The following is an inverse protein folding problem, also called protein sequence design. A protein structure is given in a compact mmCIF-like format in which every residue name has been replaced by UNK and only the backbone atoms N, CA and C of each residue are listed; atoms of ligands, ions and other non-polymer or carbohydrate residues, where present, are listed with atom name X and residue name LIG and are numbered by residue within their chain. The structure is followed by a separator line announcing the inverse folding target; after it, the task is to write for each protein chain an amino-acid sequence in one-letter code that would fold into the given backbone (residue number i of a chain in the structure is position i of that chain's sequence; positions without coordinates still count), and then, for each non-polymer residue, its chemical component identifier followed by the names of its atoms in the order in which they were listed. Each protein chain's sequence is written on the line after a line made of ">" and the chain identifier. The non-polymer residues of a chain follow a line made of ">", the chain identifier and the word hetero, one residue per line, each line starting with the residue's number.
data_IF_252906819268
#
_entry.id   IF_252906819268
#
_cell.length_a   1.000
_cell.length_b   1.000
_cell.length_c   1.000
_cell.angle_alpha   90.00
_cell.angle_beta   90.00
_cell.angle_gamma   90.00
#
_symmetry.space_group_name_H-M   'P 1'
#
loop_
_entity.id
_entity.type
_entity.pdbx_description
1 polymer ?
#
# COMPACT_ATOMS: atom_id res chain seq x y z
N UNK A 1 29.87 39.24 -17.08
CA UNK A 1 30.14 37.63 -17.34
C UNK A 1 28.57 37.42 -18.30
N UNK A 2 29.04 36.58 -19.23
CA UNK A 2 27.25 36.45 -19.93
C UNK A 2 26.49 35.34 -18.94
N UNK A 3 25.39 35.49 -18.84
CA UNK A 3 24.18 34.53 -18.34
C UNK A 3 22.81 34.71 -19.38
N UNK A 4 22.65 33.45 -20.16
CA UNK A 4 21.59 32.86 -20.56
C UNK A 4 20.25 32.69 -19.74
N UNK A 5 19.06 32.05 -20.08
CA UNK A 5 17.86 31.39 -19.80
C UNK A 5 17.19 30.32 -19.76
N UNK A 6 17.16 29.36 -18.81
CA UNK A 6 16.83 28.14 -19.35
C UNK A 6 15.46 28.14 -20.14
N UNK A 7 14.97 27.90 -21.23
CA UNK A 7 13.84 27.70 -21.93
C UNK A 7 12.52 26.93 -21.31
N UNK A 8 12.89 26.36 -20.14
CA UNK A 8 11.98 25.59 -19.59
C UNK A 8 11.21 26.02 -18.02
N UNK A 9 12.61 26.78 -17.26
CA UNK A 9 12.38 26.99 -16.40
C UNK A 9 12.34 28.29 -15.95
N UNK A 10 12.64 29.17 -16.77
CA UNK A 10 13.30 30.36 -16.92
C UNK A 10 14.43 30.96 -15.74
N UNK A 11 15.01 29.75 -15.68
CA UNK A 11 16.18 30.07 -14.47
C UNK A 11 17.59 30.60 -14.75
N UNK A 12 18.52 31.32 -14.47
CA UNK A 12 19.66 31.97 -14.84
C UNK A 12 20.63 30.66 -15.23
N UNK A 13 21.07 30.54 -16.43
CA UNK A 13 22.11 30.25 -16.42
C UNK A 13 23.14 30.06 -16.43
N UNK A 14 24.85 29.97 -16.35
CA UNK A 14 25.83 30.91 -16.22
C UNK A 14 26.78 30.81 -17.07
N UNK A 15 27.30 31.26 -18.12
CA UNK A 15 28.45 30.91 -19.24
C UNK A 15 29.25 29.69 -19.26
N UNK A 16 29.59 29.55 -17.30
CA UNK A 16 30.73 28.72 -17.48
C UNK A 16 29.62 27.27 -17.17
N UNK A 17 28.26 26.89 -16.80
CA UNK A 17 28.05 25.31 -17.06
C UNK A 17 27.75 25.23 -18.56
N UNK A 18 27.33 25.92 -19.57
CA UNK A 18 27.44 25.45 -20.83
C UNK A 18 29.00 25.32 -21.24
N UNK A 19 29.58 25.53 -20.90
CA UNK A 19 31.22 25.38 -21.29
C UNK A 19 31.40 24.38 -20.34
N UNK A 20 31.20 23.74 -19.22
CA UNK A 20 31.52 22.73 -18.35
C UNK A 20 30.54 21.49 -18.53
N UNK A 21 29.38 21.98 -19.80
CA UNK A 21 28.91 20.36 -20.14
C UNK A 21 26.83 20.52 -19.14
N UNK A 22 27.33 21.16 -17.53
CA UNK A 22 26.14 21.21 -16.94
C UNK A 22 24.96 21.59 -17.15
N UNK A 23 25.01 22.51 -18.20
CA UNK A 23 23.61 23.05 -19.14
C UNK A 23 23.61 22.58 -20.58
N UNK A 24 22.96 22.32 -21.03
CA UNK A 24 22.65 21.62 -22.65
C UNK A 24 21.84 22.68 -23.55
N UNK A 25 22.93 22.98 -24.83
CA UNK A 25 22.09 23.78 -25.86
C UNK A 25 21.18 22.55 -26.78
N UNK A 26 20.00 22.50 -26.44
CA UNK A 26 18.99 21.30 -27.13
C UNK A 26 18.42 22.25 -28.93
N UNK A 27 18.95 22.43 -30.12
CA UNK A 27 18.41 22.89 -30.96
C UNK A 27 18.25 24.38 -30.54
N UNK A 28 19.10 24.71 -30.58
CA UNK A 28 19.26 26.20 -30.34
C UNK A 28 18.28 26.55 -29.03
N UNK A 29 17.80 25.77 -27.78
CA UNK A 29 17.64 26.12 -26.60
C UNK A 29 18.21 25.94 -25.84
N UNK A 30 18.56 26.22 -24.28
CA UNK A 30 18.88 25.98 -23.36
C UNK A 30 18.50 25.73 -22.05
N UNK A 31 19.21 24.54 -21.93
CA UNK A 31 18.17 23.72 -21.04
C UNK A 31 19.78 23.47 -19.39
N UNK A 32 18.67 23.85 -18.23
CA UNK A 32 20.00 23.80 -17.15
C UNK A 32 19.78 22.22 -16.78
N UNK A 33 20.62 22.15 -15.76
CA UNK A 33 20.55 20.51 -15.21
C UNK A 33 20.01 19.24 -15.02
N UNK A 34 18.38 20.10 -14.37
CA UNK A 34 17.32 20.14 -13.22
C UNK A 34 16.82 19.70 -14.21
N UNK A 35 16.43 20.73 -15.38
CA UNK A 35 15.38 20.47 -16.25
C UNK A 35 15.89 19.58 -17.23
N UNK A 36 16.93 19.14 -17.52
CA UNK A 36 17.54 18.14 -18.33
C UNK A 36 17.27 16.90 -17.42
N UNK A 37 17.47 16.81 -16.08
CA UNK A 37 17.27 15.63 -15.62
C UNK A 37 15.76 14.83 -15.23
N UNK A 38 15.01 16.32 -15.59
CA UNK A 38 13.75 16.02 -15.03
C UNK A 38 13.08 15.11 -16.54
N UNK A 39 13.60 15.89 -18.01
CA UNK A 39 13.16 15.38 -18.92
C UNK A 39 13.50 13.65 -19.05
N UNK A 40 15.08 13.52 -18.79
CA UNK A 40 15.51 12.21 -18.86
C UNK A 40 14.77 11.40 -17.76
N UNK A 41 14.48 11.49 -16.29
CA UNK A 41 13.45 10.79 -16.10
C UNK A 41 12.30 10.60 -16.44
N UNK A 42 11.54 11.72 -16.81
CA UNK A 42 10.33 11.24 -17.64
C UNK A 42 10.79 10.46 -19.14
N UNK A 43 11.65 10.35 -19.63
CA UNK A 43 11.88 9.21 -20.77
C UNK A 43 12.03 8.02 -20.40
N UNK A 44 13.01 7.76 -19.23
CA UNK A 44 12.78 6.29 -18.03
C UNK A 44 11.66 6.13 -18.21
N UNK A 45 10.58 6.66 -17.83
CA UNK A 45 9.37 6.62 -17.30
C UNK A 45 8.17 6.31 -18.47
N UNK A 46 9.06 6.99 -19.42
CA UNK A 46 7.67 6.78 -20.94
C UNK A 46 8.04 5.30 -21.87
N UNK A 47 9.44 4.88 -21.51
CA UNK A 47 9.61 3.43 -21.95
C UNK A 47 9.23 2.18 -20.78
N UNK A 48 8.72 2.66 -19.81
CA UNK A 48 8.39 1.67 -19.11
C UNK A 48 6.40 1.66 -18.57
N UNK A 49 6.22 2.64 -19.35
CA UNK A 49 4.64 3.13 -19.39
C UNK A 49 3.74 2.42 -20.67
N UNK A 50 4.65 2.92 -21.72
CA UNK A 50 4.73 1.53 -23.18
C UNK A 50 3.70 0.25 -23.03
N UNK A 51 4.17 -0.11 -21.84
CA UNK A 51 3.73 -1.65 -21.88
C UNK A 51 2.47 -1.88 -21.34
N UNK A 52 1.78 -1.10 -20.25
CA UNK A 52 1.02 -1.07 -19.48
C UNK A 52 -0.12 -0.19 -19.99
N UNK A 53 -0.10 0.62 -20.85
CA UNK A 53 -1.43 1.87 -21.46
C UNK A 53 -2.15 1.51 -22.42
N UNK A 54 -3.14 0.15 -22.29
CA UNK A 54 -4.27 0.55 -23.19
C UNK A 54 -5.22 0.43 -22.69
N UNK A 55 -5.69 1.56 -21.96
CA UNK A 55 -7.06 1.97 -21.51
C UNK A 55 -6.96 3.13 -20.47
N UNK A 56 -7.70 4.43 -21.23
CA UNK A 56 -8.78 6.01 -20.88
C UNK A 56 -7.94 6.85 -19.94
N UNK A 57 -7.27 8.03 -20.80
CA UNK A 57 -7.57 9.13 -20.25
C UNK A 57 -7.21 10.08 -18.83
N UNK A 58 -6.64 11.42 -19.23
CA UNK A 58 -6.15 12.58 -18.15
C UNK A 58 -6.64 14.14 -18.10
N UNK A 59 -6.58 14.49 -17.23
CA UNK A 59 -7.25 15.56 -16.54
C UNK A 59 -7.91 16.62 -17.09
N UNK A 60 -7.41 17.96 -16.60
CA UNK A 60 -6.44 18.61 -15.42
C UNK A 60 -7.17 19.22 -14.62
N UNK A 61 -6.54 19.75 -13.57
CA UNK A 61 -5.80 20.85 -12.82
C UNK A 61 -6.77 22.06 -12.17
N UNK A 62 -6.25 21.83 -10.28
CA UNK A 62 -5.98 23.65 -9.93
C UNK A 62 -5.25 23.33 -8.90
N UNK A 63 -4.62 24.39 -8.59
CA UNK A 63 -4.04 24.62 -7.13
C UNK A 63 -3.89 25.76 -6.53
N UNK A 64 -3.23 25.78 -5.13
CA UNK A 64 -3.15 26.72 -4.34
C UNK A 64 -4.47 27.48 -3.53
N UNK A 65 -4.23 27.24 -1.87
CA UNK A 65 -4.57 28.15 -1.32
C UNK A 65 -4.68 27.63 0.74
N UNK A 66 -4.00 28.30 1.24
CA UNK A 66 -4.37 27.90 2.88
C UNK A 66 -4.84 29.67 3.27
N UNK A 67 -5.79 29.06 4.28
CA UNK A 67 -6.29 29.78 5.06
C UNK A 67 -6.81 29.35 6.74
N UNK A 68 -7.37 29.85 7.42
CA UNK A 68 -7.96 29.34 8.71
C UNK A 68 -9.05 30.25 9.11
N UNK A 69 -10.35 29.29 9.68
CA UNK A 69 -10.96 30.24 10.68
C UNK A 69 -11.95 29.25 10.87
N UNK A 70 -12.12 28.84 12.22
CA UNK A 70 -13.53 28.75 12.89
C UNK A 70 -14.83 27.97 13.08
N UNK A 71 -14.96 27.63 13.88
CA UNK A 71 -16.59 27.17 14.51
C UNK A 71 -17.41 26.16 14.21
N UNK A 72 -17.73 25.26 15.12
CA UNK A 72 -18.47 24.28 15.73
C UNK A 72 -20.06 24.06 15.59
N UNK A 73 -20.79 23.21 15.13
CA UNK A 73 -22.03 23.02 15.28
C UNK A 73 -23.41 23.30 14.69
N UNK A 74 -24.33 22.98 14.43
CA UNK A 74 -24.98 21.74 14.08
C UNK A 74 -26.33 21.46 13.18
N UNK A 75 -26.60 20.68 12.55
CA UNK A 75 -27.62 20.24 11.87
C UNK A 75 -29.13 20.73 12.24
N UNK A 76 -29.74 21.15 11.37
CA UNK A 76 -31.19 20.86 11.49
C UNK A 76 -32.10 19.22 10.60
N UNK A 77 -33.16 18.79 11.25
CA UNK A 77 -33.95 18.17 10.12
C UNK A 77 -34.99 18.26 9.68
N UNK A 78 -35.61 18.09 8.82
CA UNK A 78 -37.08 17.70 8.42
C UNK A 78 -37.59 17.94 6.94
N UNK A 79 -38.22 17.47 6.42
CA UNK A 79 -39.37 17.22 6.05
C UNK A 79 -40.25 18.23 4.86
N UNK A 80 -40.11 17.38 4.05
CA UNK A 80 -41.55 17.56 2.73
C UNK A 80 -40.80 16.66 1.88
N UNK A 81 -41.63 15.89 1.08
CA UNK A 81 -42.51 15.00 0.63
C UNK A 81 -43.31 16.08 -0.58
N UNK A 82 -43.22 14.95 -1.80
CA UNK A 82 -44.31 15.10 -3.17
C UNK A 82 -43.62 13.86 -3.57
N UNK A 83 -45.05 12.74 -3.46
CA UNK A 83 -44.92 11.40 -4.96
C UNK A 83 -45.97 11.50 -5.20
N UNK A 84 -46.28 11.28 -6.78
CA UNK A 84 -47.82 11.07 -7.17
C UNK A 84 -47.61 9.68 -7.58
N UNK A 85 -48.61 8.90 -7.35
CA UNK A 85 -48.88 7.34 -7.28
C UNK A 85 -49.53 7.26 -8.78
N UNK A 86 -49.56 5.96 -9.81
CA UNK A 86 -50.17 4.88 -10.68
C UNK A 86 -51.23 5.63 -11.13
N UNK A 87 -51.67 5.05 -12.27
CA UNK A 87 -52.27 3.78 -12.15
C UNK A 87 -52.45 2.81 -13.35
N UNK A 88 -51.84 1.75 -13.05
CA UNK A 88 -53.00 0.41 -14.37
C UNK A 88 -52.30 0.53 -15.79
N UNK A 89 -52.01 -0.48 -16.02
CA UNK A 89 -52.33 -1.30 -17.23
C UNK A 89 -51.59 -1.97 -18.26
N UNK A 90 -51.92 -3.17 -18.69
CA UNK A 90 -51.99 -3.43 -19.48
C UNK A 90 -50.55 -4.21 -19.78
N UNK A 91 -50.05 -6.01 -19.81
CA UNK A 91 -49.25 -6.57 -20.62
C UNK A 91 -48.84 -6.36 -22.22
N UNK A 92 -48.12 -6.68 -22.97
CA UNK A 92 -48.23 -8.44 -23.49
C UNK A 92 -46.83 -9.06 -23.39
N UNK A 93 -46.50 -9.96 -23.47
CA UNK A 93 -45.59 -10.80 -23.85
C UNK A 93 -44.20 -10.50 -24.81
N UNK A 94 -43.59 -11.28 -24.83
CA UNK A 94 -42.15 -11.73 -24.66
C UNK A 94 -42.65 -12.20 -26.82
N UNK A 95 -41.99 -11.77 -27.82
CA UNK A 95 -41.47 -11.98 -28.91
C UNK A 95 -40.17 -12.75 -29.35
N UNK A 96 -39.30 -13.68 -29.32
CA UNK A 96 -37.71 -14.32 -29.74
C UNK A 96 -37.90 -13.73 -31.73
N UNK A 97 -37.54 -13.47 -32.03
CA UNK A 97 -36.69 -12.95 -33.20
C UNK A 97 -36.31 -14.26 -34.47
N UNK A 98 -36.89 -14.33 -35.29
CA UNK A 98 -36.48 -15.14 -36.57
C UNK A 98 -36.22 -16.37 -36.72
N UNK A 99 -37.02 -17.29 -36.64
CA UNK A 99 -36.88 -18.50 -37.96
C UNK A 99 -37.59 -18.12 -39.24
N UNK A 100 -36.70 -18.56 -40.08
CA UNK A 100 -36.92 -18.41 -41.17
C UNK A 100 -37.96 -19.15 -41.80
N UNK A 101 -38.54 -18.05 -42.65
CA UNK A 101 -40.10 -18.74 -43.65
C UNK A 101 -39.80 -20.18 -44.43
N UNK A 102 -40.89 -21.27 -44.07
CA UNK A 102 -41.16 -22.24 -45.20
C UNK A 102 -42.18 -22.57 -45.49
N UNK A 103 -42.52 -22.07 -46.92
CA UNK A 103 -44.11 -21.23 -47.21
C UNK A 103 -44.95 -23.21 -47.48
N UNK A 104 -46.32 -23.08 -47.38
CA UNK A 104 -46.99 -24.38 -47.47
C UNK A 104 -47.24 -24.94 -48.63
N UNK A 105 -46.88 -25.74 -48.99
CA UNK A 105 -47.67 -26.42 -50.28
C UNK A 105 -49.40 -27.44 -50.06
N UNK A 106 -50.39 -26.83 -51.05
CA UNK A 106 -51.61 -27.34 -51.23
C UNK A 106 -51.54 -27.06 -52.29
N UNK A 107 -52.69 -27.52 -53.28
CA UNK A 107 -53.16 -28.94 -53.63
C UNK A 107 -52.81 -29.93 -55.18
N UNK A 108 -52.81 -31.02 -55.32
CA UNK A 108 -53.90 -31.58 -55.92
C UNK A 108 -53.28 -31.57 -57.73
N UNK A 109 -52.40 -32.04 -58.34
CA UNK A 109 -52.63 -32.55 -59.90
C UNK A 109 -52.06 -33.90 -60.23
N UNK A 110 -53.16 -35.08 -60.37
CA UNK A 110 -53.12 -36.38 -61.51
C UNK A 110 -52.14 -37.00 -61.89
N UNK A 111 -52.23 -38.32 -61.87
CA UNK A 111 -50.85 -39.41 -61.98
C UNK A 111 -50.99 -39.61 -63.24
N UNK A 112 -50.11 -40.23 -63.18
CA UNK A 112 -50.11 -41.78 -64.18
C UNK A 112 -49.45 -43.24 -63.84
N UNK A 113 -50.25 -44.16 -64.23
CA UNK A 113 -50.29 -45.23 -63.41
C UNK A 113 -49.48 -46.37 -64.00
N UNK A 114 -49.53 -47.55 -62.86
CA UNK A 114 -48.43 -48.61 -62.81
C UNK A 114 -46.91 -49.23 -62.99
N UNK A 115 -46.82 -50.31 -62.55
CA UNK A 115 -47.40 -51.08 -62.17
C UNK A 115 -47.66 -51.54 -60.60
N UNK A 116 -48.82 -52.96 -60.10
CA UNK A 116 -48.24 -53.31 -59.03
C UNK A 116 -47.25 -53.87 -58.31
N UNK A 117 -46.68 -53.64 -57.16
CA UNK A 117 -45.99 -54.35 -56.05
C UNK A 117 -47.01 -54.51 -55.33
N UNK A 118 -46.52 -55.70 -54.85
CA UNK A 118 -47.62 -56.65 -53.79
C UNK A 118 -47.37 -56.59 -52.34
N UNK A 119 -48.04 -56.99 -52.04
CA UNK A 119 -48.80 -56.47 -50.22
C UNK A 119 -47.53 -56.29 -49.39
N UNK A 120 -46.15 -56.77 -49.44
CA UNK A 120 -45.16 -56.83 -48.90
C UNK A 120 -44.29 -55.55 -48.90
N UNK A 121 -44.52 -55.02 -49.76
CA UNK A 121 -43.37 -53.94 -50.18
C UNK A 121 -43.77 -52.65 -49.38
N UNK A 122 -45.30 -52.37 -48.86
CA UNK A 122 -45.94 -50.77 -48.33
C UNK A 122 -45.26 -51.05 -46.98
N UNK A 123 -45.60 -52.11 -46.28
CA UNK A 123 -45.30 -52.36 -44.88
C UNK A 123 -43.72 -51.84 -44.74
N UNK A 124 -42.77 -52.38 -46.04
CA UNK A 124 -41.21 -51.98 -45.56
C UNK A 124 -41.34 -50.33 -45.68
N UNK A 125 -41.74 -49.96 -46.20
CA UNK A 125 -41.45 -48.69 -46.74
C UNK A 125 -42.27 -47.82 -45.05
N UNK A 126 -43.24 -47.70 -44.17
CA UNK A 126 -43.53 -47.80 -43.16
C UNK A 126 -42.49 -48.05 -42.01
N UNK A 127 -42.19 -49.43 -41.99
CA UNK A 127 -41.27 -49.79 -40.94
C UNK A 127 -40.05 -48.60 -40.91
N UNK A 128 -39.71 -48.95 -41.97
CA UNK A 128 -38.35 -48.07 -42.44
C UNK A 128 -38.56 -46.31 -42.07
N UNK A 129 -39.86 -45.65 -41.80
CA UNK A 129 -40.39 -44.83 -41.75
C UNK A 129 -40.15 -44.68 -40.38
N UNK A 130 -41.59 -45.38 -39.73
CA UNK A 130 -41.02 -45.37 -38.15
C UNK A 130 -39.34 -45.51 -37.12
N UNK A 131 -38.86 -46.54 -37.99
CA UNK A 131 -37.40 -46.46 -37.68
C UNK A 131 -36.66 -44.92 -37.86
N UNK A 132 -37.15 -44.84 -38.67
CA UNK A 132 -36.04 -42.91 -39.13
C UNK A 132 -36.51 -41.91 -38.10
N UNK A 133 -38.12 -41.74 -38.03
CA UNK A 133 -38.64 -41.07 -36.65
C UNK A 133 -38.25 -41.49 -35.17
N UNK A 134 -38.15 -43.12 -34.69
CA UNK A 134 -37.28 -42.97 -33.75
C UNK A 134 -36.10 -42.74 -33.15
N UNK A 135 -34.97 -42.53 -34.39
CA UNK A 135 -33.38 -42.47 -34.57
C UNK A 135 -34.03 -40.80 -34.24
N UNK A 136 -34.32 -40.21 -35.27
CA UNK A 136 -34.90 -38.28 -34.77
C UNK A 136 -35.10 -37.68 -33.54
N UNK A 137 -36.20 -38.71 -33.30
CA UNK A 137 -36.38 -38.80 -31.75
C UNK A 137 -35.75 -38.84 -30.45
N UNK A 138 -34.42 -39.76 -30.82
CA UNK A 138 -33.29 -40.08 -30.40
C UNK A 138 -32.44 -39.69 -29.97
N UNK A 139 -31.83 -38.88 -31.39
CA UNK A 139 -30.82 -37.89 -31.61
C UNK A 139 -31.26 -36.40 -31.00
N UNK A 140 -33.08 -36.34 -30.91
CA UNK A 140 -33.26 -34.85 -30.72
C UNK A 140 -33.31 -34.60 -28.60
N UNK A 141 -33.42 -36.18 -28.21
CA UNK A 141 -33.78 -36.28 -26.66
C UNK A 141 -32.33 -36.35 -26.35
N UNK A 142 -31.31 -37.04 -26.71
CA UNK A 142 -30.01 -36.88 -26.62
C UNK A 142 -29.28 -35.74 -26.74
N UNK A 143 -29.92 -34.82 -27.36
CA UNK A 143 -29.15 -33.57 -27.59
C UNK A 143 -30.02 -32.79 -26.54
N UNK A 144 -31.15 -32.62 -26.16
CA UNK A 144 -31.50 -31.99 -24.99
C UNK A 144 -31.26 -32.40 -23.74
N UNK A 145 -30.77 -33.50 -23.35
CA UNK A 145 -29.56 -34.20 -22.05
C UNK A 145 -28.51 -33.29 -22.37
N UNK A 146 -27.70 -33.11 -23.54
CA UNK A 146 -26.12 -32.47 -23.65
C UNK A 146 -26.64 -30.94 -23.17
N UNK A 147 -27.42 -30.49 -23.72
CA UNK A 147 -27.83 -28.82 -23.74
C UNK A 147 -28.10 -28.93 -22.01
N UNK A 148 -29.31 -29.81 -21.23
CA UNK A 148 -29.40 -29.96 -19.82
C UNK A 148 -28.20 -30.34 -19.03
N UNK A 149 -27.10 -31.06 -19.37
CA UNK A 149 -26.10 -30.79 -18.68
C UNK A 149 -24.74 -29.58 -18.73
N UNK A 150 -24.72 -28.65 -19.86
CA UNK A 150 -24.44 -27.31 -20.32
C UNK A 150 -24.94 -26.43 -19.60
N UNK A 151 -26.13 -26.34 -19.71
CA UNK A 151 -26.87 -25.29 -18.44
C UNK A 151 -26.75 -25.47 -17.27
N UNK A 152 -26.60 -26.67 -16.54
CA UNK A 152 -26.28 -26.66 -15.18
C UNK A 152 -24.88 -26.56 -15.13
N UNK A 153 -23.78 -26.94 -15.92
CA UNK A 153 -22.26 -26.59 -15.85
C UNK A 153 -21.71 -24.70 -15.91
N UNK A 154 -22.70 -24.17 -17.15
CA UNK A 154 -22.80 -22.58 -16.83
C UNK A 154 -23.43 -21.70 -15.21
N UNK A 155 -24.35 -23.03 -15.00
CA UNK A 155 -25.18 -22.35 -13.90
C UNK A 155 -24.19 -22.31 -12.56
N UNK A 156 -23.46 -23.41 -12.50
CA UNK A 156 -22.44 -24.04 -11.65
C UNK A 156 -20.81 -22.75 -11.67
N UNK A 157 -21.02 -22.52 -12.73
CA UNK A 157 -19.53 -21.85 -13.05
C UNK A 157 -19.83 -19.50 -12.63
N UNK A 158 -20.96 -19.44 -13.12
CA UNK A 158 -21.39 -18.51 -12.99
C UNK A 158 -21.46 -18.14 -11.08
N UNK A 159 -22.38 -19.14 -10.21
CA UNK A 159 -22.68 -18.79 -9.17
C UNK A 159 -21.13 -19.46 -8.45
N UNK A 160 -20.12 -19.76 -9.17
CA UNK A 160 -18.41 -19.86 -8.11
C UNK A 160 -18.24 -18.40 -9.03
N UNK A 161 -18.49 -17.64 -10.01
CA UNK A 161 -18.28 -16.29 -10.36
C UNK A 161 -18.49 -15.24 -9.35
N UNK A 162 -20.27 -15.16 -9.13
CA UNK A 162 -20.55 -14.62 -7.94
C UNK A 162 -20.24 -14.43 -6.61
N UNK A 163 -19.74 -15.99 -5.89
CA UNK A 163 -19.10 -16.07 -4.79
C UNK A 163 -18.01 -15.28 -4.37
N UNK A 164 -16.97 -15.31 -6.07
CA UNK A 164 -15.75 -14.36 -5.58
C UNK A 164 -15.64 -13.37 -6.11
N UNK A 165 -16.49 -12.64 -6.72
CA UNK A 165 -16.72 -11.18 -6.51
C UNK A 165 -17.50 -11.02 -5.05
N UNK A 166 -18.32 -11.62 -4.59
CA UNK A 166 -18.26 -11.16 -2.84
C UNK A 166 -17.27 -11.11 -1.93
N UNK A 167 -16.47 -12.14 -2.23
CA UNK A 167 -15.27 -12.51 -1.75
C UNK A 167 -14.48 -10.78 -1.63
N UNK A 168 -14.42 -10.85 -3.13
CA UNK A 168 -13.24 -9.34 -3.35
C UNK A 168 -14.07 -8.51 -2.75
N UNK A 169 -15.17 -8.23 -3.01
CA UNK A 169 -15.89 -7.16 -2.39
C UNK A 169 -15.87 -7.28 -0.44
N UNK A 170 -15.95 -8.34 -0.04
CA UNK A 170 -15.61 -8.40 1.34
C UNK A 170 -13.97 -8.16 1.73
N UNK A 171 -13.15 -8.09 0.85
CA UNK A 171 -11.32 -7.95 0.78
C UNK A 171 -11.28 -6.42 0.90
N UNK A 172 -11.86 -5.49 0.05
CA UNK A 172 -12.05 -4.32 -0.16
C UNK A 172 -12.59 -3.79 1.23
N UNK A 173 -13.50 -3.97 1.33
CA UNK A 173 -14.25 -3.20 2.52
C UNK A 173 -13.19 -3.55 4.09
N UNK A 174 -12.52 -4.45 3.93
CA UNK A 174 -11.23 -4.66 4.90
C UNK A 174 -9.81 -4.26 4.69
N UNK A 175 -10.09 -3.62 3.47
CA UNK A 175 -8.77 -2.82 2.90
C UNK A 175 -9.15 -1.28 3.57
N UNK A 176 -10.57 -0.87 3.19
CA UNK A 176 -10.83 0.45 3.70
C UNK A 176 -10.97 0.48 4.80
N UNK A 177 -11.48 -0.30 5.70
CA UNK A 177 -11.01 -0.54 7.54
C UNK A 177 -9.93 -0.48 8.03
N UNK A 178 -9.09 -1.14 7.37
CA UNK A 178 -7.65 -0.92 7.41
C UNK A 178 -6.83 0.73 7.31
N UNK A 179 -7.61 1.18 6.01
CA UNK A 179 -6.51 2.72 5.41
C UNK A 179 -7.76 3.44 6.39
N UNK A 180 -8.61 3.11 6.86
CA UNK A 180 -9.49 4.27 7.99
C UNK A 180 -8.80 4.27 8.82
N UNK A 181 -7.95 2.91 9.92
CA UNK A 181 -6.75 2.58 10.99
C UNK A 181 -6.12 3.52 10.54
N UNK A 182 -5.23 3.26 9.74
CA UNK A 182 -4.05 3.77 9.34
C UNK A 182 -4.26 5.07 9.55
N UNK A 183 -5.06 5.66 8.61
CA UNK A 183 -5.54 7.33 8.69
C UNK A 183 -5.47 8.19 10.22
N UNK A 184 -6.39 7.63 10.73
CA UNK A 184 -6.62 7.60 12.40
C UNK A 184 -5.76 7.61 13.33
N UNK A 185 -4.45 6.79 13.25
CA UNK A 185 -2.84 6.62 13.96
C UNK A 185 -2.25 7.66 13.57
N UNK A 186 -2.23 7.64 12.30
CA UNK A 186 -1.12 8.94 11.22
C UNK A 186 -1.88 10.50 12.11
N UNK A 187 -3.08 10.64 11.88
CA UNK A 187 -3.84 11.55 12.78
C UNK A 187 -3.38 11.87 14.01
N UNK A 188 -3.62 11.03 14.84
CA UNK A 188 -3.17 10.56 16.50
C UNK A 188 -1.93 10.98 16.49
N UNK A 189 -0.98 10.30 15.73
CA UNK A 189 0.70 10.67 15.74
C UNK A 189 0.73 11.97 15.38
N UNK A 190 0.42 12.64 14.60
CA UNK A 190 0.87 14.24 13.96
C UNK A 190 -0.01 15.01 14.63
N UNK A 191 -1.33 14.90 15.50
CA UNK A 191 -1.74 15.68 16.40
C UNK A 191 -0.79 15.70 18.02
N UNK A 192 -0.32 14.30 18.32
CA UNK A 192 0.88 14.39 19.37
C UNK A 192 2.03 15.14 19.10
N UNK A 193 2.90 15.53 17.78
CA UNK A 193 3.69 15.82 17.37
C UNK A 193 3.67 17.34 17.60
N UNK A 194 2.18 18.17 16.89
CA UNK A 194 2.09 19.24 16.98
C UNK A 194 1.63 20.04 18.75
N UNK A 195 1.35 19.00 19.49
CA UNK A 195 1.32 19.31 20.89
C UNK A 195 2.09 19.72 21.79
N UNK A 196 3.62 18.75 21.22
CA UNK A 196 5.00 18.87 22.02
C UNK A 196 5.35 20.21 21.36
N UNK A 197 5.31 20.30 19.91
CA UNK A 197 5.97 21.52 19.41
C UNK A 197 5.65 22.39 19.99
N UNK A 198 3.84 22.64 20.14
CA UNK A 198 3.49 23.92 20.42
C UNK A 198 3.74 24.10 21.63
N UNK A 199 4.25 23.13 22.58
CA UNK A 199 4.44 23.12 24.41
C UNK A 199 5.85 24.30 24.08
N UNK A 200 6.65 23.82 23.26
CA UNK A 200 8.07 24.24 23.19
C UNK A 200 8.49 25.26 22.79
N UNK A 201 7.21 25.91 22.11
CA UNK A 201 7.08 27.14 21.27
C UNK A 201 6.59 28.21 22.52
N UNK A 202 5.52 27.89 23.35
CA UNK A 202 4.84 28.18 24.48
C UNK A 202 6.35 28.58 25.83
N UNK A 203 6.60 27.60 25.98
CA UNK A 203 8.17 27.75 26.83
C UNK A 203 9.06 28.86 26.17
N UNK A 204 9.49 28.90 25.09
CA UNK A 204 10.29 30.01 24.41
C UNK A 204 9.53 31.25 24.34
N UNK A 205 8.28 31.71 24.33
CA UNK A 205 7.37 32.64 24.29
C UNK A 205 7.24 33.22 26.02
N UNK A 206 7.15 32.33 26.75
CA UNK A 206 7.58 32.46 28.26
C UNK A 206 9.02 33.03 28.45
N UNK A 207 10.07 32.38 27.72
CA UNK A 207 11.34 32.68 28.37
C UNK A 207 11.92 34.07 27.73
N UNK A 208 11.25 34.17 26.49
CA UNK A 208 11.43 35.67 25.75
C UNK A 208 10.87 37.08 26.77
N UNK A 209 9.71 36.42 27.21
CA UNK A 209 8.88 37.42 28.08
C UNK A 209 9.64 37.71 29.71
N UNK A 210 10.03 36.98 29.70
CA UNK A 210 11.04 36.61 30.96
C UNK A 210 12.20 37.54 31.24
N UNK A 211 13.04 37.87 30.32
CA UNK A 211 14.11 38.29 29.47
C UNK A 211 13.86 39.58 29.09
N UNK A 212 12.58 39.83 28.51
CA UNK A 212 12.53 41.50 28.84
C UNK A 212 12.25 41.83 29.36
N UNK A 213 11.26 41.36 30.83
CA UNK A 213 11.28 42.18 32.07
C UNK A 213 12.29 42.21 32.42
N UNK A 214 13.48 40.83 32.74
CA UNK A 214 14.98 41.61 33.45
C UNK A 214 15.50 42.72 32.85
N UNK A 215 15.71 42.51 31.27
CA UNK A 215 16.15 43.97 30.48
C UNK A 215 15.76 45.19 30.97
N UNK A 216 14.23 45.08 31.10
CA UNK A 216 13.56 46.59 31.61
C UNK A 216 13.99 47.45 33.16
N UNK A 217 14.16 46.16 34.10
CA UNK A 217 14.81 45.85 35.44
C UNK A 217 15.97 46.12 35.31
N UNK A 218 16.81 45.80 34.42
CA UNK A 218 18.70 46.81 34.50
C UNK A 218 18.49 48.02 33.83
N UNK A 219 17.29 48.22 32.99
CA UNK A 219 17.37 49.13 32.32
C UNK A 219 16.86 50.54 33.71
N UNK A 220 16.22 49.81 34.47
CA UNK A 220 15.36 50.82 35.29
C UNK A 220 16.81 51.16 36.21
N UNK A 221 17.27 50.13 36.75
CA UNK A 221 18.66 50.33 37.86
C UNK A 221 19.61 51.05 37.65
N UNK A 222 20.14 51.38 35.84
CA UNK A 222 20.92 51.79 35.44
C UNK A 222 20.21 53.47 35.77
N UNK A 223 19.27 54.16 35.64
CA UNK A 223 18.57 55.46 35.67
C UNK A 223 18.18 55.61 37.00
N UNK A 224 18.39 54.76 37.65
CA UNK A 224 18.66 55.00 39.18
C UNK A 224 20.00 55.32 39.52
N UNK A 225 20.79 54.32 39.38
CA UNK A 225 22.30 54.84 39.64
C UNK A 225 22.85 56.23 38.75
N UNK A 226 22.12 56.42 37.52
CA UNK A 226 22.32 57.51 37.18
C UNK A 226 22.10 59.26 37.76
N UNK A 227 20.88 59.02 38.22
CA UNK A 227 20.16 59.86 39.37
C UNK A 227 20.98 59.69 40.68
N UNK A 228 21.68 58.76 41.37
CA UNK A 228 22.27 59.00 42.18
C UNK A 228 23.91 59.31 41.87
N UNK A 229 24.70 59.20 40.71
CA UNK A 229 25.36 59.83 40.29
C UNK A 229 25.58 61.33 40.22
N UNK A 230 24.60 61.98 40.11
CA UNK A 230 24.65 63.40 40.47
C UNK A 230 24.38 63.85 41.45
N UNK A 231 24.34 63.22 43.26
CA UNK A 231 23.98 63.51 44.22
C UNK A 231 25.59 63.00 44.65
N UNK A 232 26.16 62.29 44.25
CA UNK A 232 27.85 62.26 44.75
C UNK A 232 28.32 61.31 46.21
N UNK A 233 27.32 60.21 46.68
CA UNK A 233 27.70 59.37 47.25
C UNK A 233 28.73 58.25 46.83
N UNK A 234 29.44 57.44 47.58
CA UNK A 234 30.41 56.87 47.42
C UNK A 234 30.92 55.49 47.42
N UNK A 235 29.52 54.78 46.84
CA UNK A 235 29.53 53.31 46.93
C UNK A 235 29.41 52.49 45.39
N UNK A 236 30.13 53.44 44.31
CA UNK A 236 30.39 52.93 42.68
C UNK A 236 30.95 51.44 42.63
N UNK A 237 31.60 51.14 43.14
CA UNK A 237 32.71 49.96 43.03
C UNK A 237 31.08 48.94 42.97
N UNK A 238 31.25 48.70 44.75
CA UNK A 238 30.21 47.51 44.81
C UNK A 238 28.92 47.00 43.79
N UNK A 239 28.39 48.55 43.12
CA UNK A 239 27.44 48.72 42.49
C UNK A 239 27.51 48.30 41.09
N UNK A 240 28.61 48.89 40.37
CA UNK A 240 29.49 48.02 39.20
C UNK A 240 29.46 46.60 39.33
N UNK A 241 30.58 46.27 40.34
CA UNK A 241 30.19 44.58 40.22
C UNK A 241 28.71 43.75 40.27
N UNK A 242 27.43 44.54 41.26
CA UNK A 242 25.89 43.91 41.22
C UNK A 242 25.36 44.51 39.86
N UNK A 243 25.71 44.86 39.01
CA UNK A 243 25.66 45.13 37.90
C UNK A 243 26.26 44.38 36.47
N UNK A 244 27.25 43.92 36.93
CA UNK A 244 28.15 42.96 36.37
C UNK A 244 27.76 42.07 36.38
N UNK A 245 27.55 41.43 37.67
CA UNK A 245 27.01 40.09 37.39
C UNK A 245 25.59 39.96 36.89
N UNK A 246 24.82 40.80 37.29
CA UNK A 246 23.42 40.75 37.00
C UNK A 246 23.75 41.01 34.83
N UNK A 247 24.66 41.23 34.00
CA UNK A 247 25.21 40.89 33.04
C UNK A 247 25.46 39.72 32.52
N UNK A 248 26.79 39.13 33.48
CA UNK A 248 26.88 37.82 33.51
C UNK A 248 25.89 36.95 33.21
N UNK A 249 25.08 36.96 34.25
CA UNK A 249 23.98 35.72 34.43
C UNK A 249 22.85 36.03 32.95
N UNK A 250 22.44 37.20 32.42
CA UNK A 250 22.19 37.43 30.88
C UNK A 250 22.86 36.85 30.25
N UNK A 251 24.34 37.22 29.72
CA UNK A 251 24.65 36.54 29.05
C UNK A 251 24.59 34.62 28.83
N UNK A 252 24.74 34.07 30.06
CA UNK A 252 24.61 32.56 30.03
C UNK A 252 23.20 32.23 29.72
N UNK A 253 22.15 33.17 30.41
CA UNK A 253 21.05 32.32 29.86
C UNK A 253 21.13 32.65 28.34
N UNK A 254 21.25 33.68 27.90
CA UNK A 254 21.13 33.73 26.24
C UNK A 254 21.91 33.00 25.51
N UNK A 255 23.43 32.07 25.98
CA UNK A 255 24.30 31.14 25.98
C UNK A 255 23.42 29.89 25.61
N UNK A 256 22.25 29.51 27.09
CA UNK A 256 21.79 28.08 27.18
C UNK A 256 20.17 28.46 26.17
N UNK A 257 19.80 29.72 25.80
CA UNK A 257 18.67 29.90 24.93
C UNK A 257 18.75 29.73 23.34
N UNK A 258 20.65 29.79 23.29
CA UNK A 258 21.26 29.40 21.62
C UNK A 258 21.36 27.99 21.85
N UNK A 259 21.71 27.14 22.77
CA UNK A 259 22.02 25.93 22.59
C UNK A 259 21.12 25.10 22.63
N UNK A 260 19.60 25.57 23.02
CA UNK A 260 18.21 25.14 22.58
C UNK A 260 17.91 25.00 21.10
N UNK A 261 17.56 26.76 20.47
CA UNK A 261 17.43 27.06 19.00
C UNK A 261 18.18 26.16 18.55
N UNK A 262 19.62 25.67 18.79
CA UNK A 262 20.69 25.03 17.57
C UNK A 262 19.84 23.36 17.55
N UNK A 263 19.69 23.09 19.09
CA UNK A 263 18.69 21.65 18.97
C UNK A 263 17.36 21.78 18.14
N UNK A 264 16.53 22.75 17.99
CA UNK A 264 14.86 22.87 17.32
C UNK A 264 15.28 22.99 16.42
N UNK A 265 16.77 23.84 15.58
CA UNK A 265 16.96 23.58 14.74
C UNK A 265 17.52 22.99 13.97
N UNK A 266 18.34 21.87 14.30
CA UNK A 266 18.43 20.84 14.22
C UNK A 266 17.21 19.43 13.89
N UNK A 267 16.41 19.49 14.94
CA UNK A 267 15.24 18.79 14.84
C UNK A 267 14.09 19.32 13.53
N UNK A 268 14.81 20.77 13.29
CA UNK A 268 13.84 20.88 11.91
C UNK A 268 14.55 20.74 10.87
N UNK A 269 15.76 20.88 10.62
CA UNK A 269 16.69 20.35 9.37
C UNK A 269 16.39 18.98 9.19
N UNK A 270 16.23 18.40 10.33
CA UNK A 270 16.24 16.97 10.19
C UNK A 270 14.82 16.39 12.03
N UNK A 271 13.88 16.86 10.84
CA UNK A 271 12.78 15.93 11.47
C UNK A 271 12.57 14.92 11.68
N UNK A 272 12.43 14.13 13.15
CA UNK A 272 12.14 12.78 13.18
C UNK A 272 11.47 12.35 11.90
N UNK A 273 11.76 11.55 11.39
CA UNK A 273 11.22 11.11 9.78
C UNK A 273 9.90 10.15 10.14
N UNK A 274 8.93 10.30 10.89
CA UNK A 274 7.98 9.58 10.97
C UNK A 274 7.64 8.99 9.65
N UNK A 275 8.73 7.21 9.79
CA UNK A 275 8.88 6.68 8.83
C UNK A 275 7.17 6.59 7.69
N UNK A 276 7.41 6.95 6.40
CA UNK A 276 6.75 6.91 5.46
C UNK A 276 7.32 5.37 4.71
N UNK A 277 7.61 3.94 4.62
CA UNK A 277 8.35 3.45 4.12
C UNK A 277 7.68 3.35 2.78
N UNK A 278 8.56 4.74 1.80
CA UNK A 278 8.57 4.46 0.61
C UNK A 278 10.35 3.77 0.33
N UNK A 279 10.28 2.32 -0.43
CA UNK A 279 11.20 1.20 -0.39
C UNK A 279 12.64 2.09 -0.89
N UNK A 280 12.92 1.95 -0.71
CA UNK A 280 14.41 2.57 -1.49
C UNK A 280 15.93 2.61 -0.58
N UNK A 281 16.08 1.40 -0.76
CA UNK A 281 17.43 1.24 -0.24
C UNK A 281 19.13 2.69 -0.42
N UNK A 282 19.42 2.89 0.76
CA UNK A 282 20.71 3.62 1.05
C UNK A 282 21.59 3.11 1.74
N UNK A 283 23.15 3.30 1.28
CA UNK A 283 24.25 1.97 1.94
C UNK A 283 24.45 2.15 3.52
N UNK A 284 24.81 0.66 4.07
CA UNK A 284 25.25 1.01 5.58
C UNK A 284 26.50 1.75 5.81
N UNK A 285 26.74 2.30 6.96
CA UNK A 285 27.49 2.30 7.89
C UNK A 285 27.66 1.59 9.01
N UNK A 286 28.97 0.85 9.19
CA UNK A 286 29.19 0.05 10.39
C UNK A 286 29.28 0.19 11.46
N UNK A 287 27.73 0.92 12.35
CA UNK A 287 27.82 1.08 13.78
C UNK A 287 27.04 -0.35 14.28
N UNK A 288 28.35 -0.86 15.36
CA UNK A 288 27.91 -2.01 16.52
C UNK A 288 26.91 -2.47 16.06
N UNK A 289 26.12 -4.11 15.38
CA UNK A 289 25.04 -4.03 15.07
C UNK A 289 23.44 -3.05 15.55
N UNK A 290 23.34 -1.97 15.40
CA UNK A 290 22.89 -0.73 16.03
C UNK A 290 21.30 -1.62 16.15
N UNK A 291 20.46 -2.62 15.47
CA UNK A 291 19.25 -3.34 15.72
C UNK A 291 19.15 -3.91 17.24
N UNK A 292 20.79 -4.54 17.68
CA UNK A 292 20.50 -4.92 19.55
C UNK A 292 19.78 -4.38 20.29
N UNK A 293 19.72 -2.89 20.41
CA UNK A 293 19.22 -2.26 20.95
C UNK A 293 17.74 -2.15 20.88
N UNK A 294 17.15 -2.34 19.65
CA UNK A 294 15.67 -2.70 19.44
C UNK A 294 15.26 -4.37 20.06
N UNK A 295 16.26 -5.07 20.85
CA UNK A 295 15.76 -6.48 21.23
C UNK A 295 14.73 -6.48 22.32
N UNK A 296 15.04 -5.33 23.31
CA UNK A 296 13.83 -4.65 24.45
C UNK A 296 12.39 -4.64 23.82
N UNK A 297 12.51 -4.02 22.83
CA UNK A 297 11.12 -4.01 22.28
C UNK A 297 10.54 -4.62 21.74
N UNK A 298 11.08 -6.01 21.44
CA UNK A 298 10.43 -7.08 21.06
C UNK A 298 9.53 -7.60 21.97
N UNK A 299 9.72 -7.59 23.06
CA UNK A 299 9.09 -7.70 24.59
C UNK A 299 8.08 -7.12 24.74
N UNK A 300 8.00 -5.51 24.39
CA UNK A 300 7.06 -4.62 24.75
C UNK A 300 5.65 -4.95 25.32
N UNK A 301 5.22 -4.38 26.11
CA UNK A 301 3.33 -4.39 25.98
C UNK A 301 2.75 -4.05 24.74
N UNK A 302 3.29 -2.64 24.10
CA UNK A 302 3.09 -2.05 22.94
C UNK A 302 3.05 -2.62 21.49
N UNK A 303 2.55 -3.05 21.27
CA UNK A 303 2.53 -3.91 19.88
C UNK A 303 3.03 -3.24 18.70
N UNK A 304 2.65 -1.86 18.60
CA UNK A 304 3.71 -0.63 18.00
C UNK A 304 4.79 -0.78 17.92
N UNK A 305 5.64 -0.97 18.99
CA UNK A 305 6.82 -0.52 19.37
C UNK A 305 7.76 -2.38 19.43
N UNK A 306 6.74 -3.28 19.41
CA UNK A 306 7.13 -4.62 18.81
C UNK A 306 7.38 -4.89 17.32
N UNK A 307 6.30 -3.83 17.25
CA UNK A 307 6.52 -4.04 15.23
C UNK A 307 7.51 -3.39 14.60
N UNK A 308 7.70 -1.83 15.45
CA UNK A 308 8.75 -1.32 15.35
C UNK A 308 9.94 -1.74 15.22
N UNK A 309 10.42 -2.71 16.40
CA UNK A 309 11.74 -3.73 16.68
C UNK A 309 11.57 -4.65 15.63
N UNK A 310 10.80 -5.23 15.19
CA UNK A 310 10.90 -6.27 14.13
C UNK A 310 11.35 -5.59 12.28
N UNK A 311 10.73 -4.63 12.64
CA UNK A 311 10.71 -3.67 10.95
C UNK A 311 12.31 -3.19 11.22
N UNK A 312 12.43 -2.54 12.09
CA UNK A 312 13.78 -2.10 12.64
C UNK A 312 15.22 -3.39 12.03
N UNK A 313 14.64 -4.46 12.78
CA UNK A 313 15.55 -6.14 12.76
C UNK A 313 15.48 -5.85 10.96
N UNK A 314 14.83 -5.97 10.19
CA UNK A 314 14.88 -6.35 9.46
C UNK A 314 15.31 -5.26 8.09
N UNK A 315 15.21 -3.80 8.43
CA UNK A 315 15.61 -2.51 8.14
C UNK A 315 17.77 -2.88 8.04
N UNK A 316 17.91 -3.65 8.99
CA UNK A 316 19.37 -3.88 8.92
C UNK A 316 20.37 -4.63 8.13
N UNK A 317 19.66 -5.42 7.39
CA UNK A 317 20.25 -6.29 6.56
C UNK A 317 20.94 -7.79 7.09
N UNK A 318 20.91 -7.62 8.29
CA UNK A 318 21.72 -8.77 9.39
C UNK A 318 21.20 -10.02 9.52
N UNK A 319 21.85 -11.28 8.86
CA UNK A 319 21.51 -12.40 9.43
C UNK A 319 21.19 -12.75 10.52
N UNK A 320 22.18 -12.21 11.87
CA UNK A 320 22.18 -12.29 13.19
C UNK A 320 20.54 -12.05 13.07
N UNK A 321 19.56 -11.24 13.00
CA UNK A 321 18.53 -10.83 13.14
C UNK A 321 17.34 -12.07 13.42
N UNK A 322 17.54 -12.81 12.19
CA UNK A 322 16.54 -13.83 12.05
C UNK A 322 16.06 -14.96 13.08
N UNK A 323 16.89 -15.36 14.03
CA UNK A 323 16.54 -15.89 15.47
C UNK A 323 15.46 -15.47 16.29
N UNK A 324 15.47 -13.84 16.46
CA UNK A 324 15.00 -13.01 16.71
C UNK A 324 13.58 -12.69 15.99
N UNK A 325 13.57 -12.95 15.00
CA UNK A 325 12.53 -12.55 13.92
C UNK A 325 11.26 -13.91 14.24
N UNK A 326 11.93 -14.88 14.48
CA UNK A 326 11.52 -16.41 14.69
C UNK A 326 10.07 -16.54 14.98
N UNK A 327 10.71 -16.28 16.72
CA UNK A 327 9.70 -16.22 17.84
C UNK A 327 8.36 -15.29 17.56
N UNK A 328 8.47 -13.89 16.73
CA UNK A 328 7.54 -12.93 16.53
C UNK A 328 6.66 -13.15 15.36
N UNK A 329 6.65 -14.27 14.82
CA UNK A 329 5.96 -15.38 14.04
C UNK A 329 4.61 -15.71 14.90
N UNK A 330 4.97 -15.82 15.99
CA UNK A 330 3.45 -16.50 17.16
C UNK A 330 3.18 -14.82 17.76
N UNK A 331 3.77 -13.88 17.43
CA UNK A 331 3.22 -12.78 18.69
C UNK A 331 1.55 -12.60 18.45
N UNK A 332 0.71 -12.06 19.50
CA UNK A 332 -0.42 -11.65 19.97
C UNK A 332 -0.86 -11.13 18.86
N UNK A 333 -0.29 -9.85 18.47
CA UNK A 333 -0.88 -8.96 17.27
C UNK A 333 -0.75 -9.50 16.07
N UNK A 334 -1.67 -9.49 14.87
CA UNK A 334 -1.56 -9.78 13.66
C UNK A 334 -0.81 -8.75 12.68
N UNK A 335 -0.14 -7.72 12.93
CA UNK A 335 0.59 -6.74 12.28
C UNK A 335 1.85 -7.18 12.42
N UNK A 336 2.29 -7.68 13.67
CA UNK A 336 4.11 -7.94 14.75
C UNK A 336 3.90 -9.69 13.57
N UNK A 337 2.68 -10.18 13.73
CA UNK A 337 3.35 -11.70 13.05
C UNK A 337 3.23 -11.61 11.46
N UNK A 338 2.55 -10.33 11.05
CA UNK A 338 3.08 -10.37 9.78
C UNK A 338 3.97 -9.46 9.11
N UNK A 339 4.21 -8.61 9.77
CA UNK A 339 6.28 -8.12 9.55
C UNK A 339 7.02 -9.13 9.90
N UNK A 340 6.75 -9.61 10.77
CA UNK A 340 7.44 -10.95 11.23
C UNK A 340 8.01 -11.75 9.70
N UNK A 341 7.12 -12.53 9.70
CA UNK A 341 6.92 -13.10 8.04
C UNK A 341 7.62 -12.46 6.73
N UNK A 342 6.78 -10.93 6.49
CA UNK A 342 7.39 -10.09 5.26
C UNK A 342 9.21 -10.09 5.82
N UNK A 343 9.81 -9.98 6.70
CA UNK A 343 11.36 -9.05 7.13
C UNK A 343 11.57 -10.99 6.75
N UNK A 344 11.62 -12.11 7.45
CA UNK A 344 11.99 -12.81 7.20
C UNK A 344 11.93 -13.71 5.89
N UNK A 345 11.20 -13.36 5.05
CA UNK A 345 11.53 -13.47 3.20
C UNK A 345 12.21 -12.52 2.85
N UNK A 346 12.55 -11.09 3.24
CA UNK A 346 13.02 -10.47 2.45
C UNK A 346 15.07 -10.49 3.06
N UNK A 347 14.82 -11.25 4.36
CA UNK A 347 16.24 -11.56 4.74
C UNK A 347 17.11 -12.55 4.22
N UNK A 348 15.69 -13.53 3.79
CA UNK A 348 16.33 -15.08 3.22
C UNK A 348 16.19 -15.02 1.96
N UNK A 349 15.76 -13.57 1.38
CA UNK A 349 16.16 -13.72 -0.29
C UNK A 349 17.45 -13.85 -0.92
N UNK A 350 18.63 -13.91 0.10
CA UNK A 350 20.35 -13.54 -0.14
C UNK A 350 20.37 -14.86 0.09
N UNK A 351 21.42 -15.55 -0.60
CA UNK A 351 21.89 -16.65 -1.15
C UNK A 351 22.73 -17.01 0.51
N UNK A 352 23.22 -15.93 1.11
CA UNK A 352 24.17 -16.42 1.86
C UNK A 352 23.71 -16.57 3.34
N UNK A 353 22.52 -16.63 3.77
CA UNK A 353 21.95 -17.02 4.58
C UNK A 353 21.98 -18.51 5.27
N UNK A 354 22.80 -18.34 6.40
CA UNK A 354 22.45 -19.89 6.90
C UNK A 354 21.07 -20.59 8.30
N UNK A 355 20.63 -19.16 8.21
CA UNK A 355 19.13 -19.71 9.12
C UNK A 355 18.30 -20.06 8.47
N UNK A 356 18.26 -20.48 7.00
CA UNK A 356 17.50 -20.50 5.80
C UNK A 356 16.38 -21.37 6.22
N UNK A 357 16.70 -22.64 6.79
CA UNK A 357 15.84 -24.26 7.09
C UNK A 357 14.45 -23.61 8.46
N UNK A 358 15.32 -22.94 9.30
CA UNK A 358 15.13 -22.86 10.82
C UNK A 358 13.66 -21.15 10.11
N UNK A 359 13.89 -20.55 9.20
CA UNK A 359 12.80 -19.58 8.55
C UNK A 359 11.81 -20.23 7.82
N UNK A 360 12.19 -21.18 6.99
CA UNK A 360 11.29 -21.74 6.35
C UNK A 360 10.27 -22.58 6.82
N UNK A 361 11.10 -23.86 7.90
CA UNK A 361 10.15 -24.64 8.85
C UNK A 361 9.13 -23.78 9.58
N UNK A 362 9.79 -22.47 9.96
CA UNK A 362 9.18 -21.28 11.29
C UNK A 362 7.57 -20.60 10.38
N UNK A 363 7.74 -20.17 8.71
CA UNK A 363 6.53 -19.85 7.99
C UNK A 363 6.01 -21.25 7.58
N UNK A 364 6.25 -22.08 7.28
CA UNK A 364 5.05 -23.16 7.11
C UNK A 364 4.28 -23.51 7.96
N UNK A 365 4.65 -23.36 9.39
CA UNK A 365 3.99 -23.21 10.52
C UNK A 365 3.07 -22.39 10.62
N UNK A 366 3.45 -21.07 9.99
CA UNK A 366 2.81 -19.69 10.04
C UNK A 366 1.63 -19.92 8.98
N UNK A 367 1.51 -20.64 8.15
CA UNK A 367 0.30 -21.00 7.35
C UNK A 367 -0.91 -21.66 7.69
N UNK A 368 -0.70 -22.05 9.31
CA UNK A 368 -1.92 -22.34 10.16
C UNK A 368 -2.65 -21.16 10.65
N UNK A 369 -1.68 -19.95 10.40
CA UNK A 369 -2.24 -18.76 11.49
C UNK A 369 -4.02 -18.84 11.56
N UNK A 370 -4.82 -18.09 12.09
CA UNK A 370 -5.93 -17.71 12.25
C UNK A 370 -6.47 -16.76 11.33
N UNK A 371 -5.28 -15.45 11.03
CA UNK A 371 -5.59 -14.80 10.37
C UNK A 371 -4.92 -14.76 9.05
N UNK A 372 -5.63 -14.71 7.71
CA UNK A 372 -5.38 -14.53 6.07
C UNK A 372 -4.30 -13.77 5.81
N UNK A 373 -4.26 -12.73 6.42
CA UNK A 373 -3.25 -11.88 5.74
C UNK A 373 -1.40 -12.53 6.31
N UNK A 374 -1.45 -13.10 7.56
CA UNK A 374 -0.14 -13.95 8.02
C UNK A 374 0.16 -14.93 7.19
N UNK A 375 -0.77 -15.50 7.29
CA UNK A 375 -0.78 -17.24 6.00
C UNK A 375 -0.68 -16.32 4.72
N UNK A 376 -1.32 -15.30 3.75
CA UNK A 376 -0.77 -14.84 2.86
C UNK A 376 0.86 -13.71 2.84
N UNK A 377 1.30 -13.67 3.67
CA UNK A 377 2.53 -12.90 4.48
C UNK A 377 3.72 -14.07 4.30
N UNK A 378 2.77 -15.15 5.15
CA UNK A 378 3.91 -16.24 5.32
C UNK A 378 4.32 -17.29 3.58
N UNK A 379 3.37 -16.91 2.56
CA UNK A 379 3.37 -17.82 1.74
C UNK A 379 4.27 -16.78 0.72
N UNK A 380 3.96 -15.44 0.89
CA UNK A 380 4.65 -14.74 -0.20
C UNK A 380 6.40 -14.87 0.01
N UNK A 381 6.52 -14.70 1.73
CA UNK A 381 8.37 -14.94 2.38
C UNK A 381 8.61 -16.71 1.87
N UNK A 382 7.72 -16.95 2.05
CA UNK A 382 7.98 -18.77 1.19
C UNK A 382 8.74 -19.02 0.05
N UNK A 383 7.59 -18.53 -1.11
CA UNK A 383 7.91 -17.96 -2.66
C UNK A 383 9.21 -17.49 -2.71
N UNK A 384 9.57 -16.00 -1.99
CA UNK A 384 11.03 -15.56 -2.08
C UNK A 384 11.73 -16.34 -1.66
N UNK A 385 12.36 -17.27 -0.78
CA UNK A 385 13.07 -18.13 -0.21
C UNK A 385 13.02 -19.00 -1.46
N UNK A 386 12.26 -19.66 -1.39
CA UNK A 386 12.29 -21.11 -2.33
C UNK A 386 11.96 -21.09 -3.36
N UNK A 387 11.77 -19.80 -4.56
CA UNK A 387 11.61 -19.90 -5.68
C UNK A 387 9.83 -20.34 -6.47
N UNK A 388 9.58 -21.45 -5.63
CA UNK A 388 8.73 -22.28 -5.79
C UNK A 388 7.04 -21.98 -5.39
N UNK A 389 6.19 -21.95 -6.46
CA UNK A 389 5.21 -22.01 -6.26
C UNK A 389 4.33 -23.32 -5.22
N UNK A 390 3.77 -23.20 -4.05
CA UNK A 390 3.26 -24.23 -3.05
C UNK A 390 1.87 -24.27 -3.35
N UNK A 391 1.15 -23.32 -4.28
CA UNK A 391 -0.46 -23.68 -4.68
C UNK A 391 -1.32 -23.74 -3.84
N UNK A 392 -0.93 -23.13 -3.01
CA UNK A 392 -1.78 -22.57 -1.40
C UNK A 392 -2.41 -21.50 -1.62
N UNK A 393 -3.81 -21.71 -1.27
CA UNK A 393 -4.95 -20.91 -0.97
C UNK A 393 -4.71 -20.04 0.66
N UNK A 394 -4.74 -18.85 0.61
CA UNK A 394 -4.87 -18.14 1.95
C UNK A 394 -5.89 -18.30 2.54
N UNK A 395 -7.07 -18.12 1.73
CA UNK A 395 -8.16 -17.38 1.88
C UNK A 395 -9.36 -19.25 1.65
N UNK A 396 -8.25 -19.77 1.06
CA UNK A 396 -9.02 -21.23 0.65
C UNK A 396 -9.79 -21.70 2.28
N UNK A 397 -10.69 -22.98 1.72
CA UNK A 397 -11.70 -23.61 3.33
C UNK A 397 -10.54 -23.97 4.13
N UNK A 398 -10.79 -24.44 5.67
CA UNK A 398 -9.65 -24.73 6.33
C UNK A 398 -9.31 -26.08 6.31
N UNK A 399 -10.44 -26.86 5.75
CA UNK A 399 -10.06 -28.18 4.77
C UNK A 399 -8.93 -28.78 3.79
N UNK A 400 -9.08 -27.72 3.18
CA UNK A 400 -7.88 -27.77 1.78
C UNK A 400 -7.14 -26.84 2.50
N UNK A 401 -6.57 -25.71 3.22
CA UNK A 401 -5.32 -25.56 3.76
C UNK A 401 -4.77 -26.72 4.26
N UNK A 402 -5.61 -27.43 5.44
CA UNK A 402 -5.00 -28.42 6.01
C UNK A 402 -4.60 -29.44 5.37
N UNK A 403 -5.25 -29.73 4.36
CA UNK A 403 -4.49 -31.34 3.29
C UNK A 403 -3.41 -30.36 2.46
N UNK A 404 -3.37 -29.46 1.86
CA UNK A 404 -2.30 -28.76 1.05
C UNK A 404 -1.09 -28.75 1.74
N UNK A 405 -1.33 -27.97 3.16
CA UNK A 405 -0.26 -27.56 4.16
C UNK A 405 0.65 -28.74 4.81
N UNK A 406 -0.44 -30.02 4.83
CA UNK A 406 0.44 -31.13 4.85
C UNK A 406 0.99 -31.65 3.83
N UNK A 407 0.52 -31.50 2.68
CA UNK A 407 1.45 -32.01 1.25
C UNK A 407 2.98 -30.82 1.69
N UNK A 408 2.70 -29.68 2.21
CA UNK A 408 4.40 -28.61 1.77
C UNK A 408 4.80 -29.26 3.00
N UNK A 409 4.42 -29.31 4.57
CA UNK A 409 5.16 -30.28 5.70
C UNK A 409 5.82 -31.36 5.35
N UNK A 410 5.15 -32.41 5.01
CA UNK A 410 5.80 -33.72 4.11
C UNK A 410 6.76 -33.44 3.41
N UNK A 411 6.83 -32.43 1.85
CA UNK A 411 8.04 -31.79 1.03
C UNK A 411 9.03 -31.31 1.99
N UNK A 412 9.04 -30.05 2.96
CA UNK A 412 9.77 -29.77 3.77
C UNK A 412 10.43 -30.59 4.27
N UNK A 413 9.99 -32.05 4.97
CA UNK A 413 10.35 -32.62 5.93
C UNK A 413 11.70 -33.48 4.99
N UNK A 414 11.33 -33.96 3.84
CA UNK A 414 12.45 -34.89 2.96
C UNK A 414 12.94 -33.62 2.50
N UNK A 415 13.37 -32.36 2.48
CA UNK A 415 13.80 -31.79 1.96
C UNK A 415 15.07 -31.38 3.50
N UNK A 416 14.40 -31.46 4.44
CA UNK A 416 15.80 -31.60 5.39
C UNK A 416 16.39 -32.76 5.69
N UNK A 417 15.75 -34.37 5.42
CA UNK A 417 16.36 -35.49 5.09
C UNK A 417 17.29 -35.26 4.16
N UNK A 418 16.85 -34.85 3.56
CA UNK A 418 18.00 -35.04 2.20
C UNK A 418 19.13 -33.60 2.55
N UNK A 419 19.24 -33.27 4.01
CA UNK A 419 20.36 -32.34 4.14
C UNK A 419 20.49 -31.13 3.49
N UNK A 420 19.12 -30.41 3.97
CA UNK A 420 18.94 -28.92 4.19
C UNK A 420 18.56 -28.14 2.82
N UNK A 421 17.91 -26.87 2.62
CA UNK A 421 17.58 -26.54 1.59
C UNK A 421 18.62 -25.60 0.73
N UNK A 422 18.42 -25.67 -0.85
CA UNK A 422 19.65 -25.73 -1.94
C UNK A 422 18.85 -25.26 -2.53
N UNK A 423 19.24 -23.85 -2.88
CA UNK A 423 18.94 -22.59 -3.51
C UNK A 423 19.35 -23.01 -4.93
N UNK A 424 18.01 -23.16 -5.81
CA UNK A 424 18.57 -23.72 -6.75
C UNK A 424 19.21 -25.02 -7.70
N UNK A 425 18.58 -26.02 -6.76
CA UNK A 425 18.72 -27.36 -6.92
C UNK A 425 17.53 -27.74 -7.57
N UNK A 426 17.95 -28.64 -8.80
CA UNK A 426 16.58 -28.67 -9.84
C UNK A 426 15.30 -29.82 -9.42
N UNK A 427 13.98 -28.81 -9.16
CA UNK A 427 13.22 -29.52 -9.14
C UNK A 427 12.87 -30.75 -9.84
N UNK A 428 12.63 -32.01 -9.32
CA UNK A 428 12.25 -33.25 -9.74
C UNK A 428 11.08 -33.17 -9.87
N UNK A 429 10.86 -33.34 -11.05
CA UNK A 429 9.20 -33.87 -11.75
C UNK A 429 8.23 -34.40 -11.28
#
# INVERSE_FOLDING_TARGET
>A
MKVQFCDLCNESVPQADLDQGRALVLKGRVVCASCDKAMSVAGARGAAAAAVATHVNAPPAAAVAWRASETLAPAPDANAATAPSAPFASSPQTEPRSATSIAPLAPAASAPAGPSAGPSAGLWVAVVGLLFTASAIYVFNDRIRDLAIADRKLGGDLGTQVTRIASVEKTVGGVDASIARSEKSVREAQAFERARVQSELDQLDAAIKNTRSELAGITSALDLLRQESASGQTSWAQRIDEVSQRVAKQEDALRAQGEKLAEVEELALNPPVAAVPSGGAAPAQPVEAAWKALLADLANANSGLRWQAVDGLGQSGDPETIPHLIPMLKDSDVFVRMAAARVLGNLNADAAVTAVDASIGALIDALEDSDSPVREAALVALHQITGRDLAFDPQGNEGERGRKLKSIRDWWKRTTEAGGFKKGAPTGN
#
